data_IF_400114543471
#
_entry.id   IF_400114543471
#
_cell.length_a   1.000
_cell.length_b   1.000
_cell.length_c   1.000
_cell.angle_alpha   90.00
_cell.angle_beta   90.00
_cell.angle_gamma   90.00
#
_symmetry.space_group_name_H-M   'P 1'
#
loop_
_entity.id
_entity.type
_entity.pdbx_description
1 polymer ?
#
# COMPACT_ATOMS: atom_id res chain seq x y z
N UNK A 1 -19.74 -3.33 4.66
CA UNK A 1 -18.44 -2.95 4.67
C UNK A 1 -17.42 -4.16 5.13
N UNK A 2 -16.94 -4.91 4.95
CA UNK A 2 -16.11 -5.94 5.44
C UNK A 2 -15.38 -5.74 6.65
N UNK A 3 -15.75 -5.91 7.49
CA UNK A 3 -14.96 -6.22 8.57
C UNK A 3 -13.90 -6.90 9.03
N UNK A 4 -12.36 -6.50 8.98
CA UNK A 4 -11.48 -7.51 9.37
C UNK A 4 -11.38 -8.47 10.36
N UNK A 5 -10.99 -9.56 10.02
CA UNK A 5 -10.91 -11.07 11.30
C UNK A 5 -9.30 -10.72 11.93
N UNK A 6 -9.15 -9.70 11.72
CA UNK A 6 -6.99 -9.75 12.48
C UNK A 6 -7.08 -11.09 12.91
N UNK A 7 -7.40 -11.44 13.79
CA UNK A 7 -6.87 -12.53 14.56
C UNK A 7 -6.77 -14.01 13.33
N UNK A 8 -7.56 -14.09 12.56
CA UNK A 8 -7.74 -14.88 11.34
C UNK A 8 -6.70 -14.49 10.26
N UNK A 9 -6.46 -13.28 9.90
CA UNK A 9 -5.63 -12.31 8.64
C UNK A 9 -3.97 -12.37 9.79
N UNK A 10 -3.94 -12.59 10.78
CA UNK A 10 -2.34 -12.65 11.42
C UNK A 10 -2.01 -14.34 11.64
N UNK A 11 -3.21 -15.20 12.07
CA UNK A 11 -2.96 -16.24 11.74
C UNK A 11 -2.54 -17.16 10.18
N UNK A 12 -3.13 -16.37 9.65
CA UNK A 12 -3.08 -16.96 7.99
C UNK A 12 -1.52 -16.73 7.49
N UNK A 13 -0.92 -15.23 7.95
CA UNK A 13 0.29 -14.76 7.51
C UNK A 13 1.28 -16.00 8.01
N UNK A 14 0.87 -16.08 9.71
CA UNK A 14 1.68 -17.42 9.95
C UNK A 14 1.87 -18.88 9.57
N UNK A 15 0.74 -18.88 9.17
CA UNK A 15 0.74 -20.40 8.05
C UNK A 15 1.26 -20.30 6.69
N UNK A 16 1.53 -18.96 5.97
CA UNK A 16 2.50 -18.62 4.85
C UNK A 16 3.69 -18.86 5.56
N UNK A 17 3.73 -18.10 6.82
CA UNK A 17 5.29 -18.14 7.25
C UNK A 17 5.78 -19.34 7.28
N UNK A 18 5.56 -20.29 7.90
CA UNK A 18 5.18 -21.96 8.40
C UNK A 18 5.74 -22.89 6.69
N UNK A 19 5.10 -22.42 5.99
CA UNK A 19 5.15 -23.27 4.68
C UNK A 19 6.21 -22.45 3.60
N UNK A 20 6.76 -21.13 3.92
CA UNK A 20 7.66 -20.98 3.16
C UNK A 20 8.83 -20.14 4.14
N UNK A 21 9.69 -21.70 4.89
CA UNK A 21 10.47 -21.66 5.93
C UNK A 21 12.08 -20.90 5.16
N UNK A 22 12.09 -21.09 3.75
CA UNK A 22 13.17 -20.07 2.79
C UNK A 22 12.86 -18.73 2.13
N UNK A 23 11.87 -18.21 2.73
CA UNK A 23 11.18 -16.71 2.23
C UNK A 23 11.44 -16.94 0.80
N UNK A 24 11.35 -18.01 -0.20
CA UNK A 24 10.91 -17.44 -1.59
C UNK A 24 10.25 -17.25 -2.22
N UNK A 25 8.57 -17.32 -1.51
CA UNK A 25 7.45 -16.55 -2.30
C UNK A 25 8.07 -14.93 -2.80
N UNK A 26 7.53 -14.51 -3.51
CA UNK A 26 7.81 -13.28 -4.02
C UNK A 26 7.61 -12.15 -2.97
N UNK A 27 8.76 -11.20 -2.68
CA UNK A 27 9.05 -10.06 -1.56
C UNK A 27 9.06 -11.01 -0.03
N UNK A 28 8.88 -11.99 0.04
CA UNK A 28 9.03 -12.43 1.10
C UNK A 28 10.69 -12.60 2.17
N UNK A 29 11.30 -12.76 1.32
CA UNK A 29 12.57 -12.20 2.05
C UNK A 29 12.74 -10.80 2.47
N UNK A 30 11.93 -9.76 2.10
CA UNK A 30 11.91 -8.20 2.26
C UNK A 30 10.52 -8.33 3.63
N UNK A 31 9.74 -8.60 3.34
CA UNK A 31 8.62 -8.23 4.42
C UNK A 31 8.72 -9.57 5.96
N UNK A 32 9.09 -10.51 5.65
CA UNK A 32 9.73 -11.31 5.99
C UNK A 32 8.43 -12.66 7.15
N UNK A 33 7.42 -11.73 6.05
CA UNK A 33 5.71 -12.31 6.60
C UNK A 33 5.95 -11.88 8.37
N UNK A 34 6.55 -10.86 8.60
CA UNK A 34 6.60 -9.95 9.85
C UNK A 34 5.14 -8.86 9.52
N UNK A 35 4.21 -8.72 10.55
CA UNK A 35 3.27 -7.72 10.47
C UNK A 35 3.37 -6.86 11.92
N UNK A 36 4.02 -5.85 11.61
CA UNK A 36 3.76 -4.79 12.74
C UNK A 36 2.54 -4.30 13.79
N UNK A 37 2.77 -4.22 14.66
CA UNK A 37 0.82 -4.01 15.81
C UNK A 37 -0.16 -2.81 14.64
N UNK A 38 -1.12 -3.22 15.04
CA UNK A 38 -2.11 -1.89 14.49
C UNK A 38 -2.06 -0.90 15.33
N UNK A 39 -2.44 0.03 14.56
CA UNK A 39 -2.09 1.39 15.12
C UNK A 39 -3.09 2.18 15.78
N UNK A 40 -2.71 2.66 17.05
CA UNK A 40 -3.59 3.60 18.02
C UNK A 40 -4.54 4.42 16.90
N UNK A 41 -6.00 4.44 17.38
CA UNK A 41 -6.73 5.35 16.62
C UNK A 41 -6.21 6.88 16.83
N UNK A 42 -5.71 7.41 17.96
CA UNK A 42 -4.80 8.74 17.80
C UNK A 42 -4.04 9.24 16.66
N UNK A 43 -3.08 8.36 16.65
CA UNK A 43 -2.55 8.00 14.94
C UNK A 43 -2.85 8.23 14.17
N UNK A 44 -3.34 7.72 13.72
CA UNK A 44 -4.19 7.45 12.50
C UNK A 44 -5.68 8.26 12.42
N UNK A 45 -5.75 8.94 13.17
CA UNK A 45 -6.35 9.95 13.28
C UNK A 45 -5.65 11.66 12.89
N UNK A 46 -4.49 11.58 13.72
CA UNK A 46 -3.38 12.47 13.64
C UNK A 46 -2.61 12.15 12.08
N UNK A 47 -2.64 11.54 11.64
CA UNK A 47 -1.75 10.95 10.08
C UNK A 47 -3.42 11.48 9.09
N UNK A 48 -4.45 11.39 9.50
CA UNK A 48 -5.48 11.88 8.48
C UNK A 48 -5.51 13.38 8.58
N UNK A 49 -5.49 13.98 9.79
CA UNK A 49 -5.63 15.37 10.30
C UNK A 49 -4.42 16.08 9.55
N UNK A 50 -3.62 15.60 9.54
CA UNK A 50 -2.14 16.16 9.10
C UNK A 50 -1.79 16.33 7.48
N UNK A 51 -2.20 15.25 6.87
CA UNK A 51 -2.59 15.16 5.66
C UNK A 51 -3.64 15.81 5.00
N UNK A 52 -4.60 16.06 5.84
CA UNK A 52 -6.18 16.66 5.37
C UNK A 52 -7.00 15.45 4.40
N UNK A 53 -6.62 14.03 4.82
CA UNK A 53 -7.31 13.17 4.22
C UNK A 53 -8.23 12.14 5.07
N UNK A 54 -9.43 12.16 4.61
CA UNK A 54 -10.08 10.29 5.30
C UNK A 54 -9.91 9.26 4.34
N UNK A 55 -9.22 8.21 5.28
CA UNK A 55 -8.69 7.25 4.70
C UNK A 55 -9.70 6.04 4.24
N UNK A 56 -9.44 5.39 3.14
CA UNK A 56 -10.40 4.69 2.54
C UNK A 56 -10.60 3.47 3.57
N UNK A 57 -12.14 3.26 4.03
CA UNK A 57 -12.40 2.20 5.20
C UNK A 57 -12.03 1.07 5.35
N UNK A 58 -12.38 0.38 4.18
CA UNK A 58 -11.27 -0.85 4.10
C UNK A 58 -9.45 -0.67 4.70
N UNK A 59 -8.82 -0.02 4.65
CA UNK A 59 -7.62 0.30 4.81
C UNK A 59 -7.45 0.97 6.19
N UNK A 60 -8.34 2.18 6.65
CA UNK A 60 -8.27 2.51 7.49
C UNK A 60 -8.53 1.37 9.33
N UNK A 61 -9.30 0.60 8.56
CA UNK A 61 -9.75 -0.36 9.49
C UNK A 61 -8.57 -1.41 9.83
N UNK A 62 -8.12 -2.28 8.19
CA UNK A 62 -7.08 -2.60 8.37
C UNK A 62 -5.93 -2.45 9.57
N UNK A 63 -5.44 -1.30 9.45
CA UNK A 63 -4.12 -0.54 10.35
C UNK A 63 -4.60 -0.34 11.35
N UNK A 64 -6.12 0.05 12.05
CA UNK A 64 -6.48 -0.44 13.56
C UNK A 64 -6.54 -1.57 13.96
N UNK A 65 -6.79 -2.20 12.87
CA UNK A 65 -7.58 -3.96 13.80
C UNK A 65 -6.11 -5.08 13.83
N UNK A 66 -5.60 -5.43 12.02
CA UNK A 66 -5.10 -5.98 11.76
C UNK A 66 -3.08 -5.64 12.03
N UNK A 67 -3.08 -4.99 11.54
CA UNK A 67 -1.70 -4.43 11.71
C UNK A 67 -1.05 -3.24 10.55
N UNK A 68 0.24 -2.73 10.48
CA UNK A 68 0.41 -1.71 9.96
C UNK A 68 1.80 -2.00 8.88
N UNK A 69 1.86 -3.21 8.32
CA UNK A 69 2.87 -4.31 7.74
C UNK A 69 4.39 -4.35 8.15
N UNK A 70 5.11 -4.74 7.80
CA UNK A 70 5.65 -4.83 6.15
C UNK A 70 4.56 -6.27 5.63
N UNK A 71 4.39 -7.27 6.54
CA UNK A 71 3.65 -8.23 5.57
C UNK A 71 2.42 -8.27 4.84
N UNK A 72 2.40 -8.62 3.59
CA UNK A 72 1.87 -8.42 2.53
C UNK A 72 2.02 -8.47 1.19
N UNK A 73 1.26 -7.93 0.19
CA UNK A 73 1.44 -8.32 -1.41
C UNK A 73 2.44 -7.77 -1.45
N UNK A 74 3.39 -8.09 -3.13
CA UNK A 74 4.76 -7.56 -3.26
C UNK A 74 6.03 -7.32 -2.52
N UNK A 75 6.65 -6.46 -2.51
CA UNK A 75 7.58 -6.62 -1.19
C UNK A 75 7.28 -6.01 -0.06
N UNK A 76 6.09 -6.24 0.17
CA UNK A 76 4.82 -5.95 1.30
C UNK A 76 4.53 -4.60 1.78
N UNK A 77 3.42 -4.46 2.35
CA UNK A 77 2.97 -3.11 2.81
C UNK A 77 3.46 -2.32 3.26
N UNK A 78 3.69 -1.03 2.97
CA UNK A 78 4.50 0.06 3.30
C UNK A 78 3.89 0.46 4.65
N UNK A 79 4.78 0.41 5.80
CA UNK A 79 3.32 1.34 7.16
C UNK A 79 2.97 3.02 6.56
N UNK A 80 2.07 3.07 7.40
CA UNK A 80 1.32 3.78 7.32
C UNK A 80 2.12 5.36 7.79
N UNK A 81 2.77 5.44 9.01
CA UNK A 81 3.45 6.52 9.81
C UNK A 81 4.61 6.63 9.91
N UNK A 82 5.47 5.50 9.94
CA UNK A 82 7.10 5.03 10.22
C UNK A 82 7.22 4.52 9.07
N UNK A 83 8.76 4.94 8.39
CA UNK A 83 9.39 4.06 7.56
C UNK A 83 10.15 3.13 7.35
N UNK A 84 10.16 2.07 7.10
CA UNK A 84 11.20 0.81 7.20
C UNK A 84 11.95 0.95 8.33
N UNK A 85 12.90 0.21 8.84
CA UNK A 85 14.15 0.45 9.33
C UNK A 85 15.13 0.43 8.85
N UNK A 86 14.62 -0.57 7.84
CA UNK A 86 15.99 -2.02 7.43
C UNK A 86 15.97 -1.28 6.01
N UNK A 87 15.39 -0.02 5.17
CA UNK A 87 15.71 -0.11 4.11
C UNK A 87 17.11 0.95 4.45
N UNK A 88 18.15 0.81 4.28
CA UNK A 88 19.50 1.34 4.03
C UNK A 88 19.19 2.90 3.32
N UNK A 89 19.43 3.62 3.29
CA UNK A 89 19.38 4.96 2.85
C UNK A 89 19.57 5.20 1.38
N UNK A 90 19.51 4.38 0.22
CA UNK A 90 20.22 4.41 -0.90
C UNK A 90 18.72 3.36 -1.69
N UNK A 91 17.65 3.54 -1.19
CA UNK A 91 16.76 3.07 -2.42
C UNK A 91 15.34 3.79 -3.06
N UNK A 92 15.22 4.04 -3.97
CA UNK A 92 14.07 5.05 -4.63
C UNK A 92 12.64 4.90 -3.92
N UNK A 93 12.78 3.68 -3.09
CA UNK A 93 11.37 3.33 -2.07
C UNK A 93 10.63 4.63 -1.38
N UNK A 94 12.13 4.87 -0.55
CA UNK A 94 12.61 5.33 0.63
C UNK A 94 12.02 7.14 0.12
N UNK A 95 12.22 7.67 -0.91
CA UNK A 95 12.23 9.10 -1.45
C UNK A 95 11.08 8.56 -1.93
N UNK A 96 10.41 7.97 -2.26
CA UNK A 96 8.66 7.69 -3.04
C UNK A 96 7.58 7.49 -1.82
N UNK A 97 8.02 7.04 -0.78
CA UNK A 97 7.50 6.90 0.53
C UNK A 97 7.54 8.20 1.10
N UNK A 98 8.78 9.19 1.40
CA UNK A 98 8.80 10.07 1.92
C UNK A 98 8.10 11.37 0.73
N UNK A 99 8.08 11.56 0.03
CA UNK A 99 7.29 12.13 -1.42
C UNK A 99 5.94 12.26 -0.93
N UNK A 100 5.35 10.73 -1.14
CA UNK A 100 3.81 10.59 -0.56
C UNK A 100 3.29 11.11 0.48
N UNK A 101 3.70 11.21 1.30
CA UNK A 101 3.44 11.73 2.68
C UNK A 101 3.90 13.32 2.99
N UNK A 102 4.37 14.33 1.65
CA UNK A 102 4.40 15.57 1.98
C UNK A 102 2.99 16.16 2.02
N UNK A 103 2.75 17.31 3.12
CA UNK A 103 1.73 17.88 3.13
C UNK A 103 1.00 18.31 1.83
N UNK A 104 -0.25 17.89 1.49
CA UNK A 104 -1.07 18.74 0.87
C UNK A 104 -1.44 17.45 -0.38
N UNK A 105 0.04 16.68 -0.30
CA UNK A 105 -0.30 15.71 -2.11
C UNK A 105 -1.52 14.49 -1.70
N UNK A 106 -1.62 14.24 -0.60
CA UNK A 106 -2.36 13.11 -0.43
C UNK A 106 -4.24 13.64 -0.16
N UNK A 107 -3.56 15.09 0.22
CA UNK A 107 -5.55 15.74 0.00
C UNK A 107 -5.48 16.17 -1.68
N UNK A 108 -5.16 15.87 -2.57
CA UNK A 108 -5.31 16.48 -3.98
C UNK A 108 -6.13 15.77 -4.77
N UNK A 109 -6.56 16.10 -5.45
CA UNK A 109 -7.97 14.90 -6.67
C UNK A 109 -7.00 14.20 -7.24
N UNK A 110 -7.46 13.04 -7.27
CA UNK A 110 -6.58 11.54 -8.21
C UNK A 110 -6.56 12.11 -9.50
N UNK A 111 -6.18 12.43 -10.62
CA UNK A 111 -6.09 12.88 -12.04
C UNK A 111 -7.10 12.33 -12.45
N UNK A 112 -6.58 10.87 -12.86
CA UNK A 112 -7.30 9.47 -13.58
C UNK A 112 -8.78 9.55 -13.10
N UNK A 113 -9.62 9.75 -14.54
CA UNK A 113 -11.00 9.21 -14.58
C UNK A 113 -11.23 7.85 -15.45
N UNK A 114 -9.92 7.37 -16.35
CA UNK A 114 -10.56 6.24 -17.07
C UNK A 114 -8.12 5.47 -16.64
N UNK A 115 -8.08 4.54 -17.12
CA UNK A 115 -7.20 3.45 -16.59
C UNK A 115 -6.22 4.82 -18.09
N UNK A 116 -4.68 4.34 -17.62
CA UNK A 116 -3.45 5.17 -19.00
C UNK A 116 -2.95 3.29 -19.03
N UNK A 117 -3.60 2.78 -19.78
CA UNK A 117 -2.20 1.60 -20.18
C UNK A 117 -1.52 2.18 -21.46
N UNK A 118 -0.10 1.59 -20.98
CA UNK A 118 0.81 1.39 -21.56
C UNK A 118 2.33 2.63 -20.71
N UNK A 119 3.26 3.13 -21.82
CA UNK A 119 4.58 3.87 -21.28
C UNK A 119 3.93 5.18 -20.58
N UNK A 120 4.16 5.44 -19.42
CA UNK A 120 3.20 7.14 -19.01
C UNK A 120 5.47 8.17 -19.42
N UNK A 121 4.90 8.83 -19.80
CA UNK A 121 5.80 9.99 -20.10
C UNK A 121 5.85 10.82 -18.98
N UNK A 122 7.80 11.32 -18.84
CA UNK A 122 7.65 12.02 -17.23
C UNK A 122 6.94 13.38 -17.21
N UNK A 123 6.69 14.00 -16.32
CA UNK A 123 7.03 13.76 -14.89
C UNK A 123 5.57 12.55 -14.21
N UNK A 124 5.97 12.33 -13.14
CA UNK A 124 4.91 11.08 -13.11
C UNK A 124 4.23 11.50 -11.72
N UNK A 125 4.90 12.01 -10.95
CA UNK A 125 4.36 13.02 -9.88
C UNK A 125 3.42 13.15 -9.79
N UNK A 126 2.86 14.01 -10.49
CA UNK A 126 1.22 14.69 -10.91
C UNK A 126 0.36 13.59 -11.07
N UNK A 127 0.52 12.66 -11.35
CA UNK A 127 -0.43 11.65 -11.57
C UNK A 127 -0.54 10.77 -10.69
N UNK A 128 0.50 10.59 -9.67
CA UNK A 128 0.47 10.02 -8.37
C UNK A 128 -0.25 10.77 -6.83
N UNK A 129 -0.88 12.04 -7.48
CA UNK A 129 -1.28 12.65 -6.01
C UNK A 129 -2.50 12.14 -6.07
N UNK A 130 -3.34 12.70 -4.63
CA UNK A 130 -4.17 11.81 -4.13
C UNK A 130 -4.31 10.05 -4.17
N UNK A 131 -3.05 9.81 -4.13
CA UNK A 131 -2.85 8.12 -4.09
C UNK A 131 -1.82 8.31 -2.89
N UNK A 132 -2.30 7.09 -1.87
CA UNK A 132 -1.22 6.57 -0.98
C UNK A 132 -0.52 5.61 -1.64
N UNK A 133 0.61 5.40 -1.37
CA UNK A 133 1.69 4.12 -1.36
C UNK A 133 1.40 2.97 -0.87
N UNK A 134 1.08 1.78 -1.26
CA UNK A 134 0.72 0.94 -0.53
C UNK A 134 2.19 -0.67 -0.68
N UNK A 135 2.68 -0.36 -1.67
CA UNK A 135 3.76 -0.64 -1.97
C UNK A 135 4.18 -1.21 -3.23
N UNK A 136 5.83 -1.75 -3.13
CA UNK A 136 6.81 -1.44 -4.20
C UNK A 136 6.41 -2.75 -5.14
N UNK A 137 6.14 -3.10 -6.23
CA UNK A 137 6.31 -4.06 -7.23
C UNK A 137 7.81 -4.63 -7.78
N UNK A 138 8.79 -3.39 -7.74
CA UNK A 138 10.20 -3.25 -8.12
C UNK A 138 9.71 -2.83 -9.25
N UNK A 139 11.21 -2.46 -10.19
CA UNK A 139 11.70 -1.92 -11.48
C UNK A 139 10.97 -0.35 -11.25
N UNK A 140 10.80 0.13 -10.18
CA UNK A 140 9.76 1.80 -9.97
C UNK A 140 8.86 1.75 -10.33
N UNK A 141 7.78 0.62 -10.06
CA UNK A 141 6.59 0.34 -9.93
C UNK A 141 5.99 0.33 -9.21
N UNK A 142 4.85 0.59 -8.48
CA UNK A 142 3.98 1.05 -7.24
C UNK A 142 2.23 0.72 -7.48
N UNK A 143 2.22 -0.42 -6.31
CA UNK A 143 1.08 -0.21 -5.86
C UNK A 143 0.72 0.78 -4.91
N UNK A 144 -0.99 1.52 -5.42
CA UNK A 144 -1.02 2.64 -5.05
C UNK A 144 -2.52 3.00 -4.51
N UNK A 145 -3.17 3.32 -3.49
CA UNK A 145 -4.71 2.64 -3.00
C UNK A 145 -5.18 4.84 -3.23
N UNK A 146 -6.41 4.59 -4.20
CA UNK A 146 -6.72 6.12 -4.61
C UNK A 146 -7.45 6.52 -3.21
N UNK A 147 -7.01 7.79 -2.87
CA UNK A 147 -8.20 8.27 -1.51
C UNK A 147 -8.52 9.75 -1.94
N UNK A 148 -8.41 10.35 -2.97
CA UNK A 148 -9.62 11.24 -3.26
C UNK A 148 -10.05 11.53 -5.09
N UNK A 149 -11.36 11.81 -5.02
CA UNK A 149 -11.94 11.51 -6.03
C UNK A 149 -12.77 10.43 -6.75
N UNK A 150 -13.81 9.99 -7.68
CA UNK A 150 -14.36 9.16 -7.99
C UNK A 150 -13.73 7.60 -8.11
N UNK A 151 -12.57 7.49 -7.98
CA UNK A 151 -12.29 6.36 -7.22
C UNK A 151 -11.61 5.99 -6.37
N UNK A 152 -11.71 6.11 -5.36
CA UNK A 152 -11.64 6.27 -3.99
C UNK A 152 -11.72 5.52 -3.17
N UNK A 153 -11.21 4.38 -2.79
CA UNK A 153 -10.93 2.89 -2.26
C UNK A 153 -10.64 1.88 -2.99
N UNK A 154 -10.53 2.30 -4.49
CA UNK A 154 -9.32 1.21 -5.48
C UNK A 154 -8.38 1.46 -5.28
N UNK A 155 -8.08 0.22 -5.63
CA UNK A 155 -6.06 -0.09 -5.74
C UNK A 155 -5.69 -0.53 -7.03
N UNK A 156 -4.70 0.70 -7.73
CA UNK A 156 -4.06 0.38 -8.78
C UNK A 156 -2.45 0.50 -8.55
N UNK A 157 -1.98 0.36 -9.81
CA UNK A 157 -0.14 0.29 -10.46
C UNK A 157 0.11 0.90 -10.91
N UNK A 158 0.86 2.05 -10.94
CA UNK A 158 1.69 2.43 -11.76
C UNK A 158 3.07 1.95 -11.61
N UNK A 159 3.24 1.61 -13.15
CA UNK A 159 4.29 1.20 -13.90
C UNK A 159 4.47 2.04 -15.64
N UNK A 160 5.52 3.41 -14.99
CA UNK A 160 5.81 4.26 -15.96
C UNK A 160 6.34 3.58 -17.45
N UNK A 161 7.24 2.10 -17.27
CA UNK A 161 8.01 1.78 -18.40
C UNK A 161 7.38 0.92 -19.41
N UNK A 162 6.00 0.06 -18.90
CA UNK A 162 5.44 -0.63 -19.62
C UNK A 162 3.88 -0.92 -19.18
N UNK A 163 3.77 -0.89 -17.84
CA UNK A 163 2.16 -1.16 -17.30
C UNK A 163 1.05 0.14 -17.78
N UNK A 164 1.87 1.03 -17.23
CA UNK A 164 1.25 2.29 -17.18
C UNK A 164 0.36 2.64 -16.15
N UNK A 165 -0.66 3.29 -15.84
CA UNK A 165 -1.23 3.69 -14.28
C UNK A 165 -2.33 2.82 -14.85
N UNK A 166 -2.78 2.10 -14.19
CA UNK A 166 -4.06 1.03 -14.14
C UNK A 166 -5.21 0.55 -12.61
N UNK A 167 -6.46 0.28 -13.03
CA UNK A 167 -6.80 -0.56 -11.59
C UNK A 167 -6.19 -1.72 -11.73
N UNK A 168 -6.14 -2.48 -10.43
CA UNK A 168 -5.29 -3.81 -9.76
C UNK A 168 -6.89 -4.45 -9.21
N UNK A 169 -7.23 -3.84 -8.21
CA UNK A 169 -8.34 -4.12 -7.33
C UNK A 169 -9.57 -3.13 -7.39
N UNK A 170 -10.64 -3.77 -6.94
CA UNK A 170 -11.61 -2.49 -6.88
C UNK A 170 -11.22 -2.29 -5.64
N UNK A 171 -10.74 -2.88 -4.69
CA UNK A 171 -10.54 -2.38 -2.69
C UNK A 171 -9.23 -2.74 -2.13
N UNK A 172 -8.82 -2.26 -1.64
CA UNK A 172 -7.79 -2.61 -0.37
C UNK A 172 -8.34 -3.91 0.20
N UNK A 173 -9.54 -4.28 0.62
CA UNK A 173 -9.65 -5.63 1.03
C UNK A 173 -9.22 -7.03 0.28
N UNK A 174 -10.06 -6.85 -0.85
CA UNK A 174 -9.94 -7.33 -2.02
C UNK A 174 -8.65 -7.86 -2.30
N UNK A 175 -7.68 -6.90 -2.06
CA UNK A 175 -6.22 -7.03 -2.70
C UNK A 175 -5.33 -7.24 -1.48
N UNK A 176 -5.46 -7.67 -0.98
CA UNK A 176 -4.95 -7.98 0.68
C UNK A 176 -5.09 -9.45 0.82
N UNK A 177 -6.40 -9.81 0.91
CA UNK A 177 -7.45 -11.05 0.65
C UNK A 177 -6.67 -11.52 -0.24
N UNK A 178 -6.61 -11.25 -1.70
CA UNK A 178 -6.41 -12.26 -2.32
C UNK A 178 -4.74 -12.87 -2.80
N UNK A 179 -3.61 -11.87 -1.80
CA UNK A 179 -2.34 -12.42 -1.63
C UNK A 179 -2.43 -13.13 -0.18
N UNK A 180 -3.12 -13.05 0.92
CA UNK A 180 -2.93 -14.45 1.95
C UNK A 180 -4.13 -15.63 0.88
N UNK A 181 -5.04 -15.78 0.23
CA UNK A 181 -5.22 -17.01 -0.34
C UNK A 181 -4.29 -16.97 -2.08
N UNK A 182 -3.41 -16.64 -2.22
CA UNK A 182 -2.68 -17.35 -2.97
C UNK A 182 -1.50 -18.02 -2.59
N UNK A 183 -1.63 -18.92 -3.59
CA UNK A 183 -0.88 -20.53 -3.18
C UNK A 183 0.89 -20.11 -2.59
#
# INVERSE_FOLDING_TARGET
MESWDGDDVRARIREMAAQDPGRKRCGADTHRYELTPALPEAEIRAFEESHGVDLPMEYRSFVAEVGNGPAGPCHGLMPLTVARPEAGAEWAMDDEWEEDRLLGRLAEPFPLTEPLPGRIGEPTDALTRGTLMLAEVGCGSFIRLVLHGPRVGEVWQIDPDWGGFVPVSPGFHTWYTDWLESP
#
